data_IF_983146065206
#
_entry.id   IF_983146065206
#
_cell.length_a   1.000
_cell.length_b   1.000
_cell.length_c   1.000
_cell.angle_alpha   90.00
_cell.angle_beta   90.00
_cell.angle_gamma   90.00
#
_symmetry.space_group_name_H-M   'P 1'
#
loop_
_entity.id
_entity.type
_entity.pdbx_description
1 polymer ?
#
# COMPACT_ATOMS: atom_id res chain seq x y z
N UNK A 1 8.89 -18.24 -7.12
CA UNK A 1 7.90 -17.76 -7.44
C UNK A 1 6.46 -18.00 -7.20
N UNK A 2 5.94 -16.77 -6.18
CA UNK A 2 4.75 -17.46 -5.39
C UNK A 2 3.73 -17.53 -6.07
N UNK A 3 3.23 -18.68 -6.03
CA UNK A 3 1.72 -18.80 -6.77
C UNK A 3 0.75 -17.99 -5.65
N UNK A 4 -0.14 -16.91 -6.25
CA UNK A 4 -1.74 -16.41 -5.88
C UNK A 4 -2.75 -17.32 -6.34
N UNK A 5 -2.85 -17.63 -5.24
CA UNK A 5 -4.45 -18.56 -4.93
C UNK A 5 -5.40 -17.64 -5.54
N UNK A 6 -5.85 -16.70 -5.26
CA UNK A 6 -6.58 -15.91 -5.45
C UNK A 6 -7.00 -14.18 -5.21
N UNK A 7 -7.22 -13.32 -5.23
CA UNK A 7 -7.41 -11.68 -4.95
C UNK A 7 -9.22 -11.91 -4.30
N UNK A 8 -9.23 -11.97 -3.12
CA UNK A 8 -10.33 -11.82 -2.57
C UNK A 8 -11.45 -10.32 -2.40
N UNK A 9 -11.87 -9.73 -2.66
CA UNK A 9 -12.67 -8.49 -2.36
C UNK A 9 -12.95 -8.80 -0.86
N UNK A 10 -12.76 -7.59 -0.10
CA UNK A 10 -13.09 -7.85 1.38
C UNK A 10 -14.60 -7.36 1.56
N UNK A 11 -15.60 -7.64 2.11
CA UNK A 11 -17.03 -7.03 1.73
C UNK A 11 -16.69 -5.84 2.59
N UNK A 12 -17.55 -5.22 1.86
CA UNK A 12 -17.71 -3.75 2.74
C UNK A 12 -16.81 -2.73 2.39
N UNK A 13 -15.61 -2.80 2.21
CA UNK A 13 -14.59 -1.91 1.95
C UNK A 13 -14.02 -2.08 0.35
N UNK A 14 -12.89 -1.55 -0.09
CA UNK A 14 -12.18 -1.12 -1.22
C UNK A 14 -11.11 -1.88 -1.28
N UNK A 15 -11.01 -2.96 0.22
CA UNK A 15 -9.90 -3.92 0.50
C UNK A 15 -9.48 -4.97 -0.45
N UNK A 16 -8.58 -5.42 -0.82
CA UNK A 16 -8.28 -6.80 -1.46
C UNK A 16 -7.55 -7.97 -0.87
N UNK A 17 -7.89 -8.75 -0.50
CA UNK A 17 -7.00 -9.64 0.05
C UNK A 17 -6.16 -10.54 -0.96
N UNK A 18 -5.06 -11.04 -1.08
CA UNK A 18 -4.35 -11.75 -1.43
C UNK A 18 -3.85 -12.91 -0.33
N UNK A 19 -3.93 -14.06 -1.12
CA UNK A 19 -3.51 -14.85 -0.17
C UNK A 19 -2.50 -15.81 -1.30
N UNK A 20 -1.08 -16.25 -0.74
CA UNK A 20 -0.30 -16.73 -1.63
C UNK A 20 -0.21 -18.30 -1.36
N UNK A 21 0.62 -19.24 -1.55
CA UNK A 21 0.59 -20.78 -1.28
C UNK A 21 1.20 -21.16 -0.21
N UNK A 22 2.21 -19.94 0.09
CA UNK A 22 2.91 -19.97 1.69
C UNK A 22 1.67 -19.82 3.19
N UNK A 23 1.05 -19.19 2.44
CA UNK A 23 -0.25 -18.57 3.34
C UNK A 23 0.26 -17.35 3.60
N UNK A 24 1.29 -16.69 2.74
CA UNK A 24 1.49 -15.41 2.99
C UNK A 24 -0.14 -14.32 2.83
N UNK A 25 -0.37 -13.38 3.43
CA UNK A 25 -1.87 -12.49 3.27
C UNK A 25 -1.29 -11.19 2.91
N UNK A 26 -1.40 -10.97 1.73
CA UNK A 26 -1.10 -9.50 0.94
C UNK A 26 -2.58 -8.22 1.17
N UNK A 27 -2.39 -7.35 1.79
CA UNK A 27 -4.08 -6.65 1.90
C UNK A 27 -3.41 -5.44 0.81
N UNK A 28 -4.41 -5.11 -0.05
CA UNK A 28 -4.17 -4.19 -1.14
C UNK A 28 -5.15 -3.26 -0.81
N UNK A 29 -4.67 -1.86 -1.16
CA UNK A 29 -6.36 -0.94 -1.09
C UNK A 29 -5.73 -0.12 -1.81
N UNK A 30 -6.46 0.38 -2.57
CA UNK A 30 -6.65 1.46 -3.83
C UNK A 30 -6.31 3.21 -2.74
N UNK A 31 -6.02 3.42 -3.24
CA UNK A 31 -5.81 5.43 -2.40
C UNK A 31 -6.32 6.08 -3.36
N UNK A 32 -6.87 7.02 -2.60
CA UNK A 32 -7.24 8.51 -3.61
C UNK A 32 -6.27 9.28 -3.34
N UNK A 33 -5.37 10.22 -4.44
CA UNK A 33 -4.68 11.35 -4.05
C UNK A 33 -4.95 12.16 -5.41
N UNK A 34 -4.64 13.23 -5.15
CA UNK A 34 -5.03 14.59 -5.66
C UNK A 34 -3.68 14.52 -6.72
N UNK A 35 -4.25 14.86 -8.29
CA UNK A 35 -3.28 14.62 -9.15
C UNK A 35 -1.33 15.53 -8.55
N UNK A 36 -1.67 16.92 -7.98
CA UNK A 36 -0.55 16.57 -7.61
C UNK A 36 0.04 16.43 -6.68
N UNK A 37 -0.63 15.08 -5.72
CA UNK A 37 -0.01 14.21 -4.90
C UNK A 37 0.80 13.65 -4.94
N UNK A 38 -0.07 12.94 -6.39
CA UNK A 38 1.07 11.44 -7.15
C UNK A 38 2.30 12.18 -7.81
N UNK A 39 2.63 13.38 -8.63
CA UNK A 39 3.48 14.12 -8.53
C UNK A 39 4.70 14.35 -7.26
N UNK A 40 4.23 14.81 -6.34
CA UNK A 40 4.72 15.01 -5.15
C UNK A 40 5.82 13.23 -4.49
N UNK A 41 4.33 12.41 -4.88
CA UNK A 41 5.08 11.01 -4.60
C UNK A 41 5.88 10.17 -5.28
N UNK A 42 6.06 10.83 -6.79
CA UNK A 42 6.74 10.11 -7.56
C UNK A 42 8.32 10.65 -7.95
N UNK A 43 8.36 11.95 -7.02
CA UNK A 43 9.52 12.70 -6.88
C UNK A 43 10.52 12.65 -5.70
N UNK A 44 9.24 11.72 -4.65
CA UNK A 44 9.97 11.35 -3.74
C UNK A 44 10.41 10.09 -3.85
N UNK A 45 9.40 9.31 -4.12
CA UNK A 45 9.75 8.35 -4.47
C UNK A 45 11.47 7.51 -5.52
N UNK A 46 11.45 8.58 -6.27
CA UNK A 46 12.37 8.85 -7.32
C UNK A 46 13.64 9.04 -6.16
N UNK A 47 13.79 10.65 -5.88
CA UNK A 47 14.87 10.42 -4.63
C UNK A 47 15.30 9.49 -3.26
N UNK A 48 14.53 8.79 -3.28
CA UNK A 48 14.86 7.62 -2.14
C UNK A 48 15.13 6.20 -2.90
N UNK A 49 14.68 6.21 -4.57
CA UNK A 49 15.14 4.99 -4.81
C UNK A 49 14.18 3.78 -4.45
N UNK A 50 13.12 4.01 -4.33
CA UNK A 50 12.17 2.94 -4.13
C UNK A 50 10.66 3.43 -4.54
N UNK A 51 9.95 2.18 -4.73
CA UNK A 51 8.62 2.44 -4.93
C UNK A 51 7.29 2.88 -4.23
N UNK A 52 6.71 3.65 -5.39
CA UNK A 52 5.45 4.87 -4.45
C UNK A 52 4.67 3.95 -3.15
N UNK A 53 4.20 2.81 -3.67
CA UNK A 53 3.45 1.98 -2.70
C UNK A 53 4.48 1.58 -1.22
N UNK A 54 6.35 1.99 -1.69
CA UNK A 54 6.74 1.83 0.11
C UNK A 54 6.87 3.01 0.84
N UNK A 55 6.44 4.22 -0.01
CA UNK A 55 6.52 5.52 0.43
C UNK A 55 4.90 5.45 0.96
N UNK A 56 4.21 5.26 0.36
CA UNK A 56 2.85 5.54 1.29
C UNK A 56 2.85 4.53 2.60
N UNK A 57 3.32 3.52 2.19
CA UNK A 57 3.60 2.91 3.51
C UNK A 57 4.58 3.46 4.86
N UNK A 58 5.41 4.36 4.63
CA UNK A 58 6.50 4.86 5.44
C UNK A 58 4.95 5.71 6.06
N UNK A 59 4.56 6.73 4.77
CA UNK A 59 3.70 7.92 5.55
C UNK A 59 2.88 7.48 6.75
N UNK A 60 1.89 6.22 5.98
CA UNK A 60 1.06 5.64 7.13
C UNK A 60 1.65 5.50 8.25
N UNK A 61 3.13 4.72 8.47
CA UNK A 61 3.66 4.65 9.44
C UNK A 61 4.08 5.54 10.69
N UNK A 62 3.97 6.32 9.63
CA UNK A 62 4.74 7.64 10.31
C UNK A 62 2.99 8.44 11.35
N UNK A 63 2.16 8.66 10.64
CA UNK A 63 1.11 8.89 10.69
C UNK A 63 0.47 8.35 12.09
N UNK A 64 0.29 6.91 11.59
CA UNK A 64 -0.09 6.51 12.90
C UNK A 64 0.68 6.12 14.55
N UNK A 65 1.93 6.52 14.25
CA UNK A 65 3.03 6.61 15.43
C UNK A 65 2.52 8.20 16.16
N UNK A 66 2.76 8.73 15.41
CA UNK A 66 1.99 10.29 16.14
C UNK A 66 0.39 10.24 16.65
N UNK A 67 -0.31 9.32 16.68
CA UNK A 67 -1.55 8.89 16.60
C UNK A 67 -1.80 8.71 18.43
N UNK A 68 -0.87 8.01 19.29
CA UNK A 68 -0.58 7.22 20.20
C UNK A 68 -0.39 8.30 21.08
N UNK A 69 -0.43 9.32 21.06
CA UNK A 69 0.17 10.07 22.27
C UNK A 69 -1.39 11.01 22.26
#
# INVERSE_FOLDING_TARGET
MRMTITPTSVPGTSRQRVVYDDGTELHRQYVYLEPHQWDNLKKLASLQGVSGSLVIGRLIDLATKFKTR
#
